data_IF_863600463116
#
_entry.id   IF_863600463116
#
_cell.length_a   1.000
_cell.length_b   1.000
_cell.length_c   1.000
_cell.angle_alpha   90.00
_cell.angle_beta   90.00
_cell.angle_gamma   90.00
#
_symmetry.space_group_name_H-M   'P 1'
#
loop_
_entity.id
_entity.type
_entity.pdbx_description
1 polymer ?
#
# COMPACT_ATOMS: atom_id res chain seq x y z
N UNK A 1 -4.48 -25.48 5.91
CA UNK A 1 -4.56 -27.14 5.56
C UNK A 1 -6.33 -27.15 4.73
N UNK A 2 -6.20 -27.84 3.49
CA UNK A 2 -6.82 -28.26 2.52
C UNK A 2 -8.13 -28.83 2.86
N UNK A 3 -8.43 -29.08 3.95
CA UNK A 3 -9.57 -29.77 4.46
C UNK A 3 -10.24 -29.37 5.25
N UNK A 4 -9.99 -27.98 5.94
CA UNK A 4 -10.93 -27.03 6.77
C UNK A 4 -11.83 -27.00 6.13
N UNK A 5 -13.33 -27.32 6.33
CA UNK A 5 -14.34 -26.85 5.34
C UNK A 5 -14.50 -25.47 5.58
N UNK A 6 -14.17 -24.90 7.00
CA UNK A 6 -14.30 -23.35 7.44
C UNK A 6 -13.06 -22.43 6.37
N UNK A 7 -13.68 -21.23 5.94
CA UNK A 7 -13.09 -20.14 5.54
C UNK A 7 -13.19 -19.21 6.92
N UNK A 8 -12.22 -18.48 7.57
CA UNK A 8 -12.81 -17.70 8.19
C UNK A 8 -11.84 -16.16 7.98
N UNK A 9 -12.25 -15.03 7.84
CA UNK A 9 -11.75 -13.88 7.43
C UNK A 9 -12.35 -12.35 8.06
N UNK A 10 -11.70 -11.52 8.75
CA UNK A 10 -12.18 -10.18 9.23
C UNK A 10 -11.99 -9.23 8.48
N UNK A 11 -13.06 -8.29 8.04
CA UNK A 11 -12.94 -7.19 7.80
C UNK A 11 -12.94 -5.68 8.84
N UNK A 12 -11.99 -4.99 8.81
CA UNK A 12 -12.08 -4.15 9.62
C UNK A 12 -11.91 -2.37 9.14
N UNK A 13 -12.88 -2.05 9.76
CA UNK A 13 -12.42 -0.22 9.62
C UNK A 13 -11.69 0.74 10.84
N UNK A 14 -11.04 1.27 10.27
CA UNK A 14 -10.23 2.10 11.83
C UNK A 14 -11.52 3.06 12.09
N UNK A 15 -10.91 3.27 13.41
CA UNK A 15 -11.58 4.11 14.62
C UNK A 15 -12.56 5.08 14.29
N UNK A 16 -11.98 5.85 13.04
CA UNK A 16 -12.72 7.13 12.95
C UNK A 16 -13.87 7.12 11.57
N UNK A 17 -13.99 5.40 11.65
CA UNK A 17 -15.12 5.17 10.47
C UNK A 17 -15.85 4.24 10.93
N UNK A 18 -17.66 4.71 10.80
CA UNK A 18 -18.35 4.07 10.97
C UNK A 18 -19.69 3.46 10.14
N UNK A 19 -19.31 2.64 9.53
CA UNK A 19 -20.23 2.37 8.16
C UNK A 19 -21.56 1.47 8.65
N UNK A 20 -22.50 1.78 7.57
CA UNK A 20 -23.62 1.66 8.31
C UNK A 20 -24.22 0.29 7.61
N UNK A 21 -25.23 -0.26 8.06
CA UNK A 21 -25.28 -1.61 8.07
C UNK A 21 -25.33 -2.33 7.12
N UNK A 22 -26.39 -1.22 5.92
CA UNK A 22 -26.36 -1.55 4.65
C UNK A 22 -24.79 -1.48 3.90
N UNK A 23 -24.17 -0.90 4.34
CA UNK A 23 -22.87 -0.84 3.87
C UNK A 23 -21.74 -2.50 4.31
N UNK A 24 -21.73 -2.87 5.68
CA UNK A 24 -21.47 -3.57 5.84
C UNK A 24 -21.71 -4.84 5.50
N UNK A 25 -23.13 -5.43 5.32
CA UNK A 25 -23.66 -6.57 4.49
C UNK A 25 -22.78 -6.73 3.19
N UNK A 26 -22.70 -5.25 2.40
CA UNK A 26 -22.55 -5.22 0.86
C UNK A 26 -20.87 -5.64 0.77
N UNK A 27 -20.31 -5.27 2.08
CA UNK A 27 -18.85 -5.86 2.26
C UNK A 27 -18.63 -7.07 2.33
N UNK A 28 -19.43 -7.61 3.01
CA UNK A 28 -19.51 -9.14 3.15
C UNK A 28 -19.85 -9.97 1.88
N UNK A 29 -20.89 -9.52 1.03
CA UNK A 29 -21.36 -9.87 -0.18
C UNK A 29 -20.26 -9.73 -1.14
N UNK A 30 -19.69 -8.17 -1.21
CA UNK A 30 -19.13 -8.43 -2.69
C UNK A 30 -17.56 -9.13 -2.28
N UNK A 31 -16.73 -9.32 -0.81
CA UNK A 31 -15.74 -10.49 -0.36
C UNK A 31 -16.26 -11.47 -0.78
N UNK A 32 -17.21 -11.94 -0.14
CA UNK A 32 -17.89 -13.42 -0.32
C UNK A 32 -17.91 -13.76 -2.43
N UNK A 33 -18.40 -12.77 -2.84
CA UNK A 33 -18.22 -12.94 -4.42
C UNK A 33 -17.28 -12.73 -5.19
N UNK A 34 -15.89 -12.33 -4.62
CA UNK A 34 -14.62 -12.27 -5.02
C UNK A 34 -14.07 -12.92 -4.82
N UNK A 35 -14.21 -14.49 -3.72
CA UNK A 35 -13.95 -15.68 -3.01
C UNK A 35 -14.48 -16.60 -3.90
N UNK A 36 -15.25 -16.23 -4.75
CA UNK A 36 -16.46 -16.78 -5.87
C UNK A 36 -17.15 -18.10 -4.69
N UNK A 37 -17.54 -17.29 -3.03
CA UNK A 37 -18.41 -18.14 -1.98
C UNK A 37 -19.33 -17.72 -2.39
N UNK A 38 -20.40 -16.91 -3.05
CA UNK A 38 -21.62 -16.37 -3.34
C UNK A 38 -23.11 -16.74 -2.76
N UNK A 39 -22.73 -18.44 -3.42
CA UNK A 39 -23.91 -19.26 -3.12
C UNK A 39 -23.54 -20.43 -2.03
N UNK A 40 -22.57 -20.19 -0.93
CA UNK A 40 -22.11 -21.12 0.40
C UNK A 40 -22.64 -20.37 1.56
N UNK A 41 -23.25 -21.07 1.96
CA UNK A 41 -23.34 -20.91 3.46
C UNK A 41 -22.38 -19.94 4.37
N UNK A 42 -22.79 -18.66 4.98
CA UNK A 42 -21.58 -18.03 5.89
C UNK A 42 -22.21 -17.53 7.10
N UNK A 43 -21.84 -17.20 8.50
CA UNK A 43 -22.55 -16.61 9.24
C UNK A 43 -21.40 -15.40 8.95
N UNK A 44 -22.32 -14.04 9.67
CA UNK A 44 -21.25 -12.60 9.23
C UNK A 44 -21.47 -11.82 10.82
N UNK A 45 -20.64 -11.76 11.87
CA UNK A 45 -21.11 -11.09 12.92
C UNK A 45 -20.31 -9.91 12.81
N UNK A 46 -20.65 -8.94 13.76
CA UNK A 46 -20.40 -7.07 14.02
C UNK A 46 -19.86 -7.25 15.20
N UNK A 47 -18.51 -7.06 15.66
CA UNK A 47 -18.11 -6.69 16.98
C UNK A 47 -17.84 -5.33 16.87
N UNK A 48 -18.42 -4.69 18.04
CA UNK A 48 -17.85 -3.10 18.55
C UNK A 48 -16.66 -3.20 19.99
N UNK A 49 -16.00 -4.65 20.89
CA UNK A 49 -15.53 -4.58 21.56
C UNK A 49 -14.18 -4.19 21.53
N UNK A 50 -13.51 -3.80 20.20
CA UNK A 50 -12.35 -3.44 20.11
C UNK A 50 -12.90 -1.64 20.11
N UNK A 51 -11.38 -0.82 19.65
CA UNK A 51 -11.70 0.90 19.28
C UNK A 51 -11.92 0.93 17.86
N UNK A 52 -11.90 -0.36 16.90
CA UNK A 52 -12.05 -0.33 15.33
C UNK A 52 -13.14 -1.50 15.26
N UNK A 53 -14.20 -0.95 14.58
CA UNK A 53 -15.33 -1.80 14.11
C UNK A 53 -14.81 -3.02 12.83
N UNK A 54 -15.24 -4.05 13.61
CA UNK A 54 -14.83 -5.11 12.49
C UNK A 54 -15.90 -6.17 12.52
N UNK A 55 -16.01 -6.99 11.49
CA UNK A 55 -16.86 -8.12 10.89
C UNK A 55 -15.63 -9.78 10.81
N UNK A 56 -16.37 -10.24 11.73
CA UNK A 56 -15.85 -11.69 11.51
C UNK A 56 -16.84 -12.23 10.60
N UNK A 57 -16.03 -13.06 9.08
CA UNK A 57 -17.01 -14.13 8.12
C UNK A 57 -16.62 -14.91 8.67
N UNK A 58 -17.37 -16.10 8.74
CA UNK A 58 -17.43 -17.77 8.59
C UNK A 58 -18.05 -18.36 7.62
N UNK A 59 -17.35 -18.98 6.61
CA UNK A 59 -17.89 -18.93 5.58
C UNK A 59 -17.68 -21.24 5.39
N UNK A 60 -18.61 -21.42 5.07
CA UNK A 60 -18.56 -23.11 4.43
C UNK A 60 -18.29 -23.09 3.11
N UNK A 61 -16.43 -23.56 3.26
CA UNK A 61 -16.00 -23.95 1.89
C UNK A 61 -16.63 -25.11 0.96
N UNK A 62 -17.75 -25.90 1.70
CA UNK A 62 -18.38 -27.10 0.48
C UNK A 62 -19.18 -26.28 0.33
N UNK A 63 -19.96 -26.34 -1.50
CA UNK A 63 -20.65 -25.74 -1.72
C UNK A 63 -22.11 -26.50 -1.96
N UNK A 64 -22.84 -26.18 -1.41
CA UNK A 64 -24.36 -26.62 -1.06
C UNK A 64 -24.95 -27.72 -2.02
N UNK A 65 -24.83 -27.67 -3.08
CA UNK A 65 -25.31 -28.14 -4.33
C UNK A 65 -24.48 -29.49 -4.99
N UNK A 66 -23.46 -29.23 -5.02
CA UNK A 66 -22.23 -29.79 -5.48
C UNK A 66 -21.88 -31.19 -4.53
N UNK A 67 -21.52 -30.65 -3.25
CA UNK A 67 -20.88 -31.22 -2.38
C UNK A 67 -18.79 -30.66 -2.54
N UNK A 68 -18.85 -30.00 -3.34
CA UNK A 68 -17.09 -29.48 -3.29
C UNK A 68 -16.71 -28.51 -2.90
N UNK A 69 -15.70 -28.66 -1.84
CA UNK A 69 -14.66 -27.90 -1.57
C UNK A 69 -13.82 -26.59 -2.68
N UNK A 70 -14.11 -25.82 -2.23
CA UNK A 70 -13.28 -24.11 -2.98
C UNK A 70 -12.25 -24.25 -1.98
N UNK A 71 -11.63 -24.44 -2.85
CA UNK A 71 -9.88 -24.16 -2.62
C UNK A 71 -9.05 -23.19 -2.37
N UNK A 72 -10.15 -21.72 -2.43
CA UNK A 72 -9.99 -20.13 -2.27
C UNK A 72 -8.24 -20.50 -2.90
N UNK A 73 -7.85 -20.10 -3.72
CA UNK A 73 -6.11 -19.45 -4.39
C UNK A 73 -6.46 -18.09 -4.22
N UNK A 74 -5.36 -17.81 -4.06
CA UNK A 74 -4.86 -16.35 -3.71
C UNK A 74 -6.13 -15.12 -3.08
N UNK A 75 -6.60 -16.14 -1.82
CA UNK A 75 -7.72 -15.60 -0.93
C UNK A 75 -7.11 -14.27 -0.79
N UNK A 76 -6.29 -13.84 0.06
CA UNK A 76 -6.00 -13.00 0.29
C UNK A 76 -5.74 -11.67 -0.44
N UNK A 77 -5.10 -12.42 -1.54
CA UNK A 77 -5.22 -11.14 -2.97
C UNK A 77 -6.60 -10.89 -3.29
N UNK A 78 -7.14 -11.54 -3.30
CA UNK A 78 -8.88 -11.75 -4.12
C UNK A 78 -9.41 -11.05 -2.98
N UNK A 79 -9.55 -10.59 -1.35
CA UNK A 79 -9.95 -9.84 -0.94
C UNK A 79 -9.13 -8.65 -0.46
N UNK A 80 -7.99 -8.16 -0.87
CA UNK A 80 -7.15 -7.20 -0.47
C UNK A 80 -7.58 -6.14 -1.70
N UNK A 81 -7.70 -6.71 -2.99
CA UNK A 81 -8.22 -6.21 -3.69
C UNK A 81 -10.14 -5.68 -3.94
N UNK A 82 -10.71 -6.52 -3.33
CA UNK A 82 -12.30 -5.92 -2.78
C UNK A 82 -12.45 -4.83 -1.54
N UNK A 83 -11.48 -4.74 -0.97
CA UNK A 83 -11.01 -4.03 -0.24
C UNK A 83 -11.01 -2.98 -0.77
N UNK A 84 -9.99 -2.65 -1.90
CA UNK A 84 -9.89 -1.55 -2.49
C UNK A 84 -11.19 -1.11 -3.55
N UNK A 85 -12.01 -2.13 -4.23
CA UNK A 85 -13.00 -1.81 -4.80
C UNK A 85 -14.14 -1.41 -3.79
N UNK A 86 -14.43 -1.68 -2.42
CA UNK A 86 -15.23 -1.20 -1.48
C UNK A 86 -15.15 -0.24 -1.14
N UNK A 87 -13.88 0.52 -0.58
CA UNK A 87 -13.55 1.72 -0.96
C UNK A 87 -13.84 2.81 -1.57
N UNK A 88 -13.76 2.59 -2.86
CA UNK A 88 -13.93 3.56 -3.77
C UNK A 88 -15.49 3.69 -3.89
N UNK A 89 -16.25 2.58 -3.44
CA UNK A 89 -17.83 1.94 -3.75
C UNK A 89 -18.20 3.03 -2.49
N UNK A 90 -17.93 3.05 -1.14
CA UNK A 90 -18.29 3.51 -0.30
C UNK A 90 -17.67 4.64 0.45
N UNK A 91 -16.70 5.44 -0.37
CA UNK A 91 -15.81 6.43 0.27
C UNK A 91 -15.10 6.26 1.48
N UNK A 92 -15.11 4.47 1.44
CA UNK A 92 -13.66 4.37 2.83
C UNK A 92 -12.49 5.11 2.78
N UNK A 93 -11.72 5.43 3.86
CA UNK A 93 -10.23 5.67 3.59
C UNK A 93 -9.35 4.11 3.21
N UNK A 94 -8.66 4.53 2.04
CA UNK A 94 -7.45 3.87 1.48
C UNK A 94 -6.66 3.09 2.98
N UNK A 95 -6.88 1.67 2.78
CA UNK A 95 -5.48 0.75 3.51
C UNK A 95 -4.34 0.49 2.94
N UNK A 96 -3.49 -0.01 3.78
CA UNK A 96 -2.57 -0.59 3.65
C UNK A 96 -2.19 -1.71 2.85
N UNK A 97 -3.27 -2.17 1.72
CA UNK A 97 -3.17 -3.50 0.79
C UNK A 97 -1.92 -3.64 0.14
N UNK A 98 -1.84 -4.75 -0.11
CA UNK A 98 -0.99 -4.88 -1.44
C UNK A 98 -1.57 -4.24 -3.22
N UNK A 99 -2.73 -3.57 -3.23
CA UNK A 99 -3.50 -3.14 -4.38
C UNK A 99 -3.72 -1.67 -3.51
N UNK A 100 -3.41 -0.94 -4.49
CA UNK A 100 -3.51 0.67 -4.29
C UNK A 100 -4.80 1.03 -5.72
N UNK A 101 -5.37 2.13 -5.27
CA UNK A 101 -5.72 3.29 -6.13
C UNK A 101 -4.85 3.77 -7.29
N UNK A 102 -5.63 4.18 -8.77
CA UNK A 102 -4.50 4.50 -9.66
C UNK A 102 -5.61 5.34 -10.42
N UNK A 103 -5.01 6.45 -11.25
CA UNK A 103 -5.65 7.64 -11.49
C UNK A 103 -6.63 7.00 -12.66
N UNK A 104 -7.97 7.23 -12.96
CA UNK A 104 -9.06 6.44 -13.25
C UNK A 104 -9.91 5.86 -12.60
N UNK A 105 -9.32 5.77 -11.18
CA UNK A 105 -10.27 4.66 -10.07
C UNK A 105 -9.72 2.86 -10.40
N UNK A 106 -8.54 3.05 -11.39
CA UNK A 106 -7.70 1.42 -11.63
C UNK A 106 -7.29 1.25 -9.77
N UNK A 107 -7.74 -0.32 -9.93
CA UNK A 107 -7.09 -1.12 -8.68
C UNK A 107 -5.79 -2.12 -9.41
N UNK A 108 -4.54 -1.44 -8.94
CA UNK A 108 -3.19 -1.61 -9.79
C UNK A 108 -2.42 -2.35 -8.42
N UNK A 109 -1.73 -3.40 -8.93
CA UNK A 109 -0.72 -4.06 -7.56
C UNK A 109 0.23 -2.74 -7.40
N UNK A 110 0.42 -2.46 -5.93
CA UNK A 110 1.76 -1.77 -5.54
C UNK A 110 3.00 -1.87 -6.33
N UNK A 111 3.37 -3.06 -6.62
CA UNK A 111 4.53 -3.70 -7.22
C UNK A 111 4.45 -3.10 -8.54
N UNK A 112 2.97 -3.33 -9.14
CA UNK A 112 2.82 -3.35 -10.98
C UNK A 112 2.84 -1.99 -11.47
N UNK A 113 2.33 -0.81 -10.06
CA UNK A 113 2.10 0.81 -10.57
C UNK A 113 4.01 1.33 -10.49
N UNK A 114 4.81 0.62 -9.38
CA UNK A 114 6.11 1.12 -9.83
C UNK A 114 6.87 0.80 -10.61
N UNK A 115 6.90 -0.28 -11.18
CA UNK A 115 6.99 -1.04 -12.76
C UNK A 115 6.66 -0.24 -13.47
N UNK A 116 4.93 0.13 -13.70
CA UNK A 116 4.72 0.61 -15.22
C UNK A 116 5.62 1.96 -15.24
N UNK A 117 5.51 2.76 -13.96
CA UNK A 117 6.67 3.92 -13.89
C UNK A 117 7.94 3.90 -14.25
N UNK A 118 8.60 3.25 -13.67
CA UNK A 118 9.89 2.91 -14.03
C UNK A 118 9.97 2.14 -15.74
N UNK A 119 9.63 1.63 -16.28
CA UNK A 119 9.11 1.17 -17.57
C UNK A 119 8.83 2.27 -18.46
N UNK A 120 8.00 2.77 -18.12
CA UNK A 120 7.95 4.26 -18.75
C UNK A 120 8.62 5.48 -18.58
N UNK A 121 9.28 5.48 -17.78
CA UNK A 121 10.32 5.94 -17.73
C UNK A 121 11.67 6.07 -18.26
N UNK A 122 12.36 4.15 -18.36
CA UNK A 122 13.18 3.65 -19.26
C UNK A 122 13.27 3.68 -20.60
N UNK A 123 11.82 4.07 -21.64
CA UNK A 123 11.43 3.58 -22.28
C UNK A 123 11.73 5.24 -22.99
N UNK A 124 11.75 5.90 -22.31
CA UNK A 124 12.18 7.57 -22.58
C UNK A 124 13.59 7.61 -22.98
N UNK A 125 14.54 7.09 -21.76
CA UNK A 125 15.77 6.98 -21.91
C UNK A 125 16.50 6.00 -21.22
N UNK A 126 17.84 6.01 -21.65
CA UNK A 126 18.71 4.57 -21.22
C UNK A 126 19.50 5.31 -19.71
N UNK A 127 18.62 5.59 -18.92
CA UNK A 127 18.86 6.02 -17.47
C UNK A 127 19.63 5.14 -16.65
N UNK A 128 20.55 5.31 -15.75
CA UNK A 128 20.59 4.49 -14.32
C UNK A 128 19.76 5.04 -12.92
N UNK A 129 19.53 4.26 -12.15
CA UNK A 129 18.93 4.53 -10.78
C UNK A 129 19.54 6.03 -10.10
N UNK A 130 21.13 5.98 -10.28
CA UNK A 130 21.24 7.65 -10.12
C UNK A 130 20.56 8.66 -10.30
N UNK A 131 20.36 8.38 -11.70
CA UNK A 131 19.77 9.26 -12.60
C UNK A 131 18.52 9.63 -12.54
N UNK A 132 17.73 8.58 -12.15
CA UNK A 132 16.51 8.50 -11.87
C UNK A 132 16.05 9.02 -10.44
N UNK A 133 16.93 8.83 -9.80
CA UNK A 133 16.89 10.17 -8.26
C UNK A 133 16.98 11.30 -8.67
N UNK A 134 18.25 11.53 -9.24
CA UNK A 134 18.55 12.88 -9.44
C UNK A 134 17.54 13.53 -10.24
N UNK A 135 17.16 13.24 -11.11
CA UNK A 135 16.03 14.19 -11.87
C UNK A 135 14.01 14.08 -10.98
N UNK A 136 14.11 12.99 -10.41
CA UNK A 136 12.53 12.89 -10.19
C UNK A 136 12.73 13.46 -8.97
N UNK A 137 13.16 13.23 -8.19
CA UNK A 137 13.15 13.75 -6.82
C UNK A 137 14.57 14.40 -6.41
N UNK A 138 15.82 15.03 -6.35
CA UNK A 138 16.47 15.96 -6.05
C UNK A 138 15.92 16.83 -6.52
N UNK A 139 15.80 16.85 -7.89
CA UNK A 139 15.55 17.93 -8.77
C UNK A 139 14.05 19.33 -7.96
N UNK A 140 13.22 17.98 -7.90
CA UNK A 140 11.91 18.73 -7.34
C UNK A 140 11.85 19.27 -5.71
N UNK A 141 13.06 18.38 -4.79
CA UNK A 141 13.15 18.53 -3.75
C UNK A 141 14.60 19.98 -3.44
N UNK A 142 15.08 20.18 -4.63
CA UNK A 142 15.57 21.78 -4.93
C UNK A 142 15.08 22.94 -5.02
N UNK A 143 13.15 22.36 -6.18
CA UNK A 143 12.65 23.77 -6.03
C UNK A 143 11.87 23.86 -4.87
N UNK A 144 11.29 22.21 -4.53
CA UNK A 144 10.62 22.54 -3.49
C UNK A 144 10.93 21.88 -2.15
N UNK A 145 11.70 22.88 -1.37
CA UNK A 145 12.63 21.88 -0.25
C UNK A 145 11.30 20.91 0.98
N UNK A 146 12.31 19.89 1.26
CA UNK A 146 11.35 19.80 2.81
C UNK A 146 11.24 20.37 3.87
N UNK A 147 10.65 20.20 4.77
CA UNK A 147 10.67 21.27 5.49
C UNK A 147 10.89 20.36 7.05
N UNK A 148 10.45 19.23 7.43
CA UNK A 148 10.93 18.27 7.92
C UNK A 148 11.11 16.85 7.79
N UNK A 149 11.86 15.85 8.02
CA UNK A 149 11.71 14.14 7.72
C UNK A 149 10.68 13.67 7.34
N UNK A 150 9.58 14.03 7.73
CA UNK A 150 8.09 13.35 7.13
C UNK A 150 7.78 13.83 6.12
N UNK A 151 8.22 14.81 5.59
CA UNK A 151 7.44 15.41 4.17
C UNK A 151 8.85 15.44 3.13
N UNK A 152 9.95 15.08 3.64
CA UNK A 152 11.07 14.37 2.77
C UNK A 152 10.74 13.30 2.43
N UNK A 153 10.47 11.96 3.40
CA UNK A 153 9.96 10.66 3.23
C UNK A 153 8.43 10.94 2.56
N UNK A 154 7.56 11.25 2.79
CA UNK A 154 6.55 11.63 2.21
C UNK A 154 7.26 11.83 0.15
N UNK A 155 7.57 12.53 0.03
CA UNK A 155 7.81 13.08 -1.07
C UNK A 155 9.05 12.01 -2.12
N UNK A 156 9.88 11.25 -1.02
CA UNK A 156 10.67 10.33 -1.63
C UNK A 156 9.76 8.92 -1.89
N UNK A 157 8.85 8.75 -1.33
CA UNK A 157 7.84 7.86 -0.98
C UNK A 157 6.83 7.89 -2.64
N UNK A 158 6.91 9.17 -2.92
CA UNK A 158 5.96 9.70 -4.38
C UNK A 158 6.54 8.81 -5.53
N UNK A 159 8.02 9.01 -5.63
CA UNK A 159 8.84 8.36 -6.07
C UNK A 159 9.34 6.93 -6.05
N UNK A 160 8.61 6.34 -5.25
CA UNK A 160 9.27 4.67 -5.23
C UNK A 160 10.39 4.76 -4.59
N UNK A 161 10.86 5.95 -3.69
CA UNK A 161 11.87 5.93 -3.29
C UNK A 161 12.16 5.60 -1.12
N UNK A 162 13.06 5.21 -0.58
CA UNK A 162 13.02 6.05 0.68
C UNK A 162 14.49 5.99 1.47
N UNK A 163 14.46 7.14 2.36
CA UNK A 163 16.10 7.03 3.28
C UNK A 163 16.54 6.14 4.16
N UNK A 164 17.32 5.83 4.24
CA UNK A 164 17.71 4.73 5.57
C UNK A 164 19.00 5.41 5.92
N UNK A 165 19.31 5.33 7.08
CA UNK A 165 20.57 5.53 7.98
C UNK A 165 21.58 4.65 8.12
N UNK A 166 22.65 4.41 6.91
CA UNK A 166 23.62 3.19 7.32
C UNK A 166 24.97 4.10 7.44
N UNK A 167 25.54 3.59 8.50
CA UNK A 167 27.02 4.13 8.99
C UNK A 167 27.64 4.98 9.30
N UNK A 168 26.24 5.90 9.70
CA UNK A 168 26.44 7.74 9.75
C UNK A 168 25.89 8.68 8.52
N UNK A 169 25.40 7.66 7.30
CA UNK A 169 25.62 8.41 5.97
C UNK A 169 23.98 7.74 5.71
N UNK A 170 23.36 9.17 5.12
CA UNK A 170 21.97 8.60 4.77
C UNK A 170 21.95 8.04 3.10
N UNK A 171 21.23 6.85 2.96
CA UNK A 171 21.19 6.13 1.69
C UNK A 171 19.62 6.31 1.38
N UNK A 172 19.26 6.61 0.03
CA UNK A 172 18.54 6.46 -0.53
C UNK A 172 18.25 5.21 -1.84
N UNK A 173 17.61 4.37 -1.03
CA UNK A 173 16.79 3.08 -1.34
C UNK A 173 15.99 3.06 -2.24
N UNK A 174 15.54 1.88 -3.18
CA UNK A 174 14.26 1.49 -3.70
C UNK A 174 13.39 1.11 -3.09
N UNK A 175 12.20 1.69 -2.59
CA UNK A 175 11.34 1.16 -1.50
C UNK A 175 10.26 -0.50 -2.05
N UNK A 176 10.50 -0.94 -3.45
CA UNK A 176 10.29 -1.52 -4.10
C UNK A 176 11.40 -3.09 -5.04
N UNK A 177 12.21 -2.30 -4.54
CA UNK A 177 13.57 -3.61 -5.08
C UNK A 177 14.55 -3.67 -3.75
N UNK A 178 14.24 -4.64 -3.05
CA UNK A 178 14.96 -4.03 -1.72
C UNK A 178 16.87 -5.02 -1.80
N UNK A 179 16.92 -5.65 -3.23
CA UNK A 179 17.95 -6.46 -3.40
C UNK A 179 18.85 -5.25 -4.17
N UNK A 180 18.64 -4.31 -4.33
CA UNK A 180 18.87 -3.22 -5.33
C UNK A 180 19.89 -2.60 -4.04
N UNK A 181 21.13 -2.17 -4.07
CA UNK A 181 22.20 -1.55 -3.99
C UNK A 181 21.99 -0.04 -3.57
N UNK A 182 21.67 0.84 -2.45
CA UNK A 182 20.78 1.98 -1.96
C UNK A 182 22.14 3.15 -2.73
N UNK A 183 21.97 4.35 -3.16
CA UNK A 183 23.10 5.13 -3.40
C UNK A 183 22.95 6.36 -2.27
N UNK A 184 24.36 6.49 -1.34
CA UNK A 184 24.59 7.90 -0.60
C UNK A 184 24.19 9.00 -0.82
N UNK A 185 23.39 9.21 -0.16
CA UNK A 185 22.28 10.71 -0.89
C UNK A 185 23.24 11.93 -0.92
N UNK A 186 24.26 12.18 0.31
CA UNK A 186 25.49 13.02 -0.29
C UNK A 186 26.02 12.84 -1.93
N UNK A 187 26.14 11.64 -2.23
CA UNK A 187 26.54 11.87 -3.67
C UNK A 187 26.04 12.62 -4.69
N UNK A 188 24.45 13.23 -4.36
CA UNK A 188 24.17 14.01 -5.28
C UNK A 188 24.33 15.75 -4.67
N UNK A 189 25.28 16.13 -3.98
CA UNK A 189 25.70 17.29 -3.82
C UNK A 189 25.83 17.63 -1.97
N UNK A 190 26.99 18.40 -1.88
CA UNK A 190 27.16 19.02 -0.14
C UNK A 190 25.72 19.17 0.52
N UNK A 191 25.00 19.53 -0.24
CA UNK A 191 23.54 20.05 0.74
C UNK A 191 22.94 18.70 1.21
N UNK A 192 22.83 17.76 0.54
CA UNK A 192 22.64 16.33 0.67
C UNK A 192 22.95 15.55 2.06
N UNK A 193 23.73 15.98 2.34
CA UNK A 193 25.14 15.26 3.66
C UNK A 193 23.74 14.93 4.91
N UNK A 194 23.88 14.04 6.05
CA UNK A 194 22.95 14.02 7.10
C UNK A 194 23.65 14.94 8.24
N UNK A 195 24.50 15.89 8.58
CA UNK A 195 24.78 16.63 8.74
C UNK A 195 24.16 17.69 8.40
N UNK A 196 23.88 18.64 7.21
CA UNK A 196 23.13 19.74 6.89
C UNK A 196 21.94 19.36 6.88
N UNK A 197 21.60 18.05 6.37
CA UNK A 197 19.81 18.01 6.55
C UNK A 197 19.40 17.76 8.30
N UNK A 198 20.21 17.46 9.17
CA UNK A 198 20.01 17.74 10.65
C UNK A 198 19.94 18.58 10.91
N UNK A 199 20.84 19.98 10.30
CA UNK A 199 20.30 21.17 10.51
C UNK A 199 19.24 22.02 10.33
N UNK A 200 18.63 21.69 9.07
CA UNK A 200 17.43 22.11 8.55
C UNK A 200 16.12 21.60 8.94
N UNK A 201 15.83 19.83 8.77
CA UNK A 201 14.96 19.04 9.19
C UNK A 201 14.99 18.58 10.41
N UNK A 202 15.86 18.99 11.21
CA UNK A 202 16.04 18.57 12.81
C UNK A 202 16.98 17.03 13.01
N UNK A 203 16.39 17.18 14.41
CA UNK A 203 17.48 15.28 14.26
C UNK A 203 16.27 14.29 13.31
N UNK A 204 17.03 13.12 12.70
CA UNK A 204 17.00 12.36 12.03
C UNK A 204 15.90 11.46 12.46
N UNK A 205 14.62 11.40 12.03
CA UNK A 205 13.41 10.66 12.29
C UNK A 205 13.45 8.84 11.33
N UNK A 206 13.76 7.82 11.38
CA UNK A 206 13.34 6.88 10.42
C UNK A 206 12.53 6.87 9.72
N UNK A 207 12.06 6.66 8.45
CA UNK A 207 11.44 6.37 7.73
C UNK A 207 10.16 5.62 8.35
N UNK A 208 9.07 6.10 8.18
CA UNK A 208 7.60 5.50 9.10
C UNK A 208 7.03 3.80 8.01
N UNK A 209 7.31 3.14 8.85
CA UNK A 209 6.54 1.46 8.17
C UNK A 209 5.53 2.02 7.02
N UNK A 210 4.67 2.64 7.48
CA UNK A 210 3.34 2.79 6.40
C UNK A 210 3.44 4.18 5.44
N UNK A 211 4.73 4.48 5.25
CA UNK A 211 4.83 5.71 4.56
C UNK A 211 4.51 5.83 2.88
N UNK A 212 4.65 3.72 2.35
CA UNK A 212 3.99 4.32 0.59
C UNK A 212 3.07 3.73 1.03
N UNK A 213 2.18 4.44 1.70
CA UNK A 213 0.24 4.05 1.76
C UNK A 213 -0.14 5.83 1.93
N UNK A 214 0.85 6.13 2.46
CA UNK A 214 -0.12 7.88 2.64
C UNK A 214 0.65 8.71 1.69
N UNK A 215 1.17 8.00 0.53
CA UNK A 215 1.00 8.65 -0.24
C UNK A 215 0.61 8.73 -1.65
N UNK A 216 -0.52 9.73 -1.84
CA UNK A 216 -0.98 9.56 -2.99
C UNK A 216 -0.03 9.54 -4.51
N UNK A 217 -0.61 8.59 -4.88
CA UNK A 217 0.01 8.32 -6.27
C UNK A 217 0.25 9.71 -7.07
N UNK A 218 1.17 10.25 -7.75
CA UNK A 218 1.53 11.60 -8.14
C UNK A 218 0.13 11.99 -8.82
N UNK A 219 -0.47 12.65 -9.16
CA UNK A 219 -1.28 13.22 -10.14
C UNK A 219 -0.20 14.45 -11.58
N UNK A 220 -0.33 13.49 -12.53
CA UNK A 220 -0.09 13.86 -13.75
C UNK A 220 0.87 14.81 -14.45
#
# INVERSE_FOLDING_TARGET
DDTDPVFHYILSWPAHESPRSEQLFDCVRHTLKSLELSKHQYVAAVHTDTDNLHVHVAVNRVHPETGYINCLPWSQEKLSRACRELELKHGFAPDNGCFVHAPGNRIVRKTALVRERRNAWRRGKKQTFREYIAQMSIAGLREEPAQDWLSLHKRLASDGLYITMQEGELVVKDGWDRAREGIALSSFGPSWTAEKLGRKLGEYQPVPTDIFSQVEAPGR
#
